data_IF_554279060772
#
_entry.id   IF_554279060772
#
_cell.length_a   1.000
_cell.length_b   1.000
_cell.length_c   1.000
_cell.angle_alpha   90.00
_cell.angle_beta   90.00
_cell.angle_gamma   90.00
#
_symmetry.space_group_name_H-M   'P 1'
#
loop_
_entity.id
_entity.type
_entity.pdbx_description
1 polymer ?
#
# COMPACT_ATOMS: atom_id res chain seq x y z
N UNK A 1 -10.42 -0.58 -17.90
CA UNK A 1 -10.24 -0.42 -16.42
C UNK A 1 -10.47 1.15 -15.96
N UNK A 2 -10.53 1.01 -14.86
CA UNK A 2 -10.89 2.49 -13.59
C UNK A 2 -9.76 2.94 -13.80
N UNK A 3 -9.55 4.54 -14.48
CA UNK A 3 -8.60 5.26 -13.74
C UNK A 3 -8.80 5.51 -12.58
N UNK A 4 -7.34 6.28 -11.40
CA UNK A 4 -7.47 7.00 -10.32
C UNK A 4 -8.86 7.48 -9.88
N UNK A 5 -8.77 7.12 -8.26
CA UNK A 5 -10.76 8.12 -8.13
C UNK A 5 -10.39 9.28 -8.40
N UNK A 6 -11.92 9.61 -8.30
CA UNK A 6 -11.77 11.73 -8.77
C UNK A 6 -11.34 12.33 -7.80
N UNK A 7 -11.27 12.10 -6.56
CA UNK A 7 -10.92 12.42 -5.40
C UNK A 7 -9.28 11.88 -4.69
N UNK A 8 -8.06 11.64 -4.48
CA UNK A 8 -7.40 10.75 -3.98
C UNK A 8 -7.24 11.29 -2.21
N UNK A 9 -7.71 12.79 -1.88
CA UNK A 9 -7.81 13.40 -0.91
C UNK A 9 -8.79 12.74 0.34
N UNK A 10 -9.78 12.11 -0.53
CA UNK A 10 -11.36 11.58 0.43
C UNK A 10 -11.36 10.51 0.36
N UNK A 11 -11.04 9.65 1.36
CA UNK A 11 -11.78 7.96 1.37
C UNK A 11 -12.98 8.23 1.26
N UNK A 12 -13.87 8.40 1.86
CA UNK A 12 -15.36 8.29 1.99
C UNK A 12 -15.71 8.40 0.31
N UNK A 13 -14.87 9.45 -0.22
CA UNK A 13 -15.20 9.97 -1.57
C UNK A 13 -14.81 8.47 -2.79
N UNK A 14 -13.46 8.12 -2.36
CA UNK A 14 -13.02 6.83 -2.74
C UNK A 14 -13.97 5.76 -2.66
N UNK A 15 -14.37 5.14 -1.47
CA UNK A 15 -15.16 4.09 -1.13
C UNK A 15 -16.75 4.57 -2.17
N UNK A 16 -17.04 5.88 -2.12
CA UNK A 16 -18.37 6.14 -2.64
C UNK A 16 -18.36 5.65 -4.29
N UNK A 17 -17.35 5.91 -5.00
CA UNK A 17 -17.16 5.94 -6.33
C UNK A 17 -16.65 4.37 -6.53
N UNK A 18 -15.83 3.79 -5.27
CA UNK A 18 -15.64 2.02 -5.63
C UNK A 18 -15.98 1.66 -4.60
N UNK A 19 -16.92 1.09 -4.34
CA UNK A 19 -17.61 0.36 -3.20
C UNK A 19 -17.44 -1.46 -3.37
N UNK A 20 -16.46 -1.49 -4.14
CA UNK A 20 -15.65 -2.99 -4.41
C UNK A 20 -14.40 -2.48 -3.62
N UNK A 21 -13.73 -1.53 -3.68
CA UNK A 21 -12.50 -1.31 -3.01
C UNK A 21 -12.83 -1.33 -1.65
N UNK A 22 -13.88 -0.98 -1.09
CA UNK A 22 -14.38 -0.24 0.22
C UNK A 22 -14.39 -2.49 0.92
N UNK A 23 -15.08 -2.52 0.38
CA UNK A 23 -14.85 -4.51 0.81
C UNK A 23 -14.01 -5.12 0.85
N UNK A 24 -13.21 -4.24 -0.08
CA UNK A 24 -12.46 -5.50 0.00
C UNK A 24 -10.68 -4.88 0.80
N UNK A 25 -11.15 -3.55 1.01
CA UNK A 25 -10.30 -3.24 2.07
C UNK A 25 -10.54 -3.41 3.57
N UNK A 26 -11.70 -3.68 3.74
CA UNK A 26 -12.61 -4.17 4.59
C UNK A 26 -12.00 -5.62 5.46
N UNK A 27 -12.56 -6.45 4.18
CA UNK A 27 -11.92 -8.05 4.54
C UNK A 27 -10.50 -7.92 4.73
N UNK A 28 -9.76 -6.93 4.02
CA UNK A 28 -8.09 -7.37 4.50
C UNK A 28 -8.34 -6.48 6.13
N UNK A 29 -8.35 -5.51 6.29
CA UNK A 29 -8.63 -4.82 8.12
C UNK A 29 -9.03 -6.33 8.43
N UNK A 30 -9.97 -6.94 8.31
CA UNK A 30 -10.25 -7.95 9.70
C UNK A 30 -9.40 -9.25 9.38
N UNK A 31 -8.65 -9.85 8.13
CA UNK A 31 -8.04 -10.40 7.72
C UNK A 31 -6.91 -10.12 8.60
N UNK A 32 -6.00 -9.04 8.54
CA UNK A 32 -4.88 -8.79 8.83
C UNK A 32 -4.31 -7.60 10.09
N UNK A 33 -5.76 -7.55 10.41
CA UNK A 33 -5.79 -6.42 11.70
C UNK A 33 -4.84 -4.97 11.56
N UNK A 34 -4.77 -4.93 10.17
CA UNK A 34 -4.26 -3.44 9.44
C UNK A 34 -5.35 -2.41 9.34
N UNK A 35 -5.42 -0.63 9.97
CA UNK A 35 -6.67 -0.38 9.93
C UNK A 35 -6.66 0.12 8.42
N UNK A 36 -8.46 0.00 7.79
CA UNK A 36 -7.94 0.60 6.72
C UNK A 36 -7.60 1.79 5.75
N UNK A 37 -7.47 2.30 6.75
CA UNK A 37 -7.02 4.09 6.75
C UNK A 37 -5.16 4.11 6.25
N UNK A 38 -4.76 3.26 6.98
CA UNK A 38 -3.24 2.69 7.06
C UNK A 38 -3.10 2.05 5.68
N UNK A 39 -3.75 1.39 4.83
CA UNK A 39 -3.20 0.21 4.11
C UNK A 39 -3.72 1.06 2.59
N UNK A 40 -4.70 2.32 3.04
CA UNK A 40 -4.91 2.77 1.78
C UNK A 40 -4.13 3.57 1.47
N UNK A 41 -3.54 4.56 2.60
CA UNK A 41 -2.35 5.84 2.33
C UNK A 41 -1.29 4.99 1.76
N UNK A 42 -1.02 4.07 2.05
CA UNK A 42 0.31 3.10 1.76
C UNK A 42 -0.26 2.83 -0.31
N UNK A 43 -1.24 2.11 -0.37
CA UNK A 43 -1.41 2.08 -1.73
C UNK A 43 -1.46 3.51 -2.31
N UNK A 44 -2.11 4.87 -1.96
CA UNK A 44 -1.64 5.88 -2.68
C UNK A 44 -0.24 6.22 -2.72
N UNK A 45 0.47 5.79 -1.87
CA UNK A 45 1.34 6.47 -2.01
C UNK A 45 2.36 5.38 -2.99
N UNK A 46 2.52 4.27 -3.05
CA UNK A 46 2.41 3.24 -4.29
C UNK A 46 2.62 3.90 -5.35
N UNK A 47 1.19 3.84 -5.63
CA UNK A 47 1.08 3.68 -7.15
C UNK A 47 -0.27 4.72 -7.71
N UNK A 48 -0.49 6.12 -6.53
CA UNK A 48 -1.72 6.87 -6.69
C UNK A 48 -3.21 6.45 -7.08
N UNK A 49 -3.27 5.36 -6.74
CA UNK A 49 -4.09 4.25 -7.15
C UNK A 49 -4.32 3.72 -8.94
N UNK A 50 -2.83 3.80 -9.61
CA UNK A 50 -2.85 3.43 -11.03
C UNK A 50 -2.70 1.91 -11.29
N UNK A 51 -3.32 1.48 -11.19
CA UNK A 51 -3.80 0.00 -11.58
C UNK A 51 -2.53 -0.89 -11.85
N UNK A 52 -1.83 0.33 -13.20
CA UNK A 52 -0.66 -0.40 -13.61
C UNK A 52 0.53 0.15 -13.74
N UNK A 53 0.60 0.77 -12.48
CA UNK A 53 1.50 1.65 -12.38
C UNK A 53 3.29 0.64 -11.84
N UNK A 54 3.99 1.35 -12.63
CA UNK A 54 5.08 0.77 -12.95
C UNK A 54 6.39 1.39 -13.04
N UNK A 55 7.73 1.38 -12.27
CA UNK A 55 9.03 1.88 -12.54
C UNK A 55 9.18 2.92 -13.38
N UNK A 56 9.48 4.35 -14.03
CA UNK A 56 10.35 4.50 -14.91
C UNK A 56 11.36 3.77 -16.02
N UNK A 57 11.19 3.70 -17.09
CA UNK A 57 12.62 2.77 -17.64
C UNK A 57 13.60 3.43 -17.19
N UNK A 58 14.87 3.04 -17.01
CA UNK A 58 16.02 3.60 -17.06
C UNK A 58 16.81 4.25 -18.57
N UNK A 59 17.01 4.73 -18.64
CA UNK A 59 17.60 5.37 -20.03
C UNK A 59 19.30 4.46 -20.60
N UNK A 60 19.65 4.11 -21.25
CA UNK A 60 20.82 3.78 -21.51
C UNK A 60 21.43 4.85 -22.77
N UNK A 61 22.35 5.19 -22.61
CA UNK A 61 22.94 6.46 -22.80
C UNK A 61 22.11 7.89 -22.68
N UNK A 62 21.23 7.79 -21.88
CA UNK A 62 20.20 9.38 -21.82
C UNK A 62 19.12 9.29 -22.84
N UNK A 63 19.29 8.02 -23.74
CA UNK A 63 18.01 8.23 -24.86
C UNK A 63 17.35 7.30 -24.95
N UNK A 64 18.52 5.98 -24.69
CA UNK A 64 17.73 4.48 -24.85
C UNK A 64 16.74 3.75 -24.02
N UNK A 65 15.53 3.32 -23.91
CA UNK A 65 14.95 2.82 -22.92
C UNK A 65 15.45 1.54 -22.45
N UNK A 66 15.72 1.69 -20.96
CA UNK A 66 16.27 0.31 -20.94
C UNK A 66 15.42 -0.45 -19.74
N UNK A 67 16.01 -1.45 -19.52
CA UNK A 67 15.30 -2.11 -17.98
C UNK A 67 14.96 -1.08 -17.00
N UNK A 68 13.59 -2.07 -16.56
CA UNK A 68 12.99 -0.93 -15.58
C UNK A 68 13.96 -1.08 -13.69
N UNK A 69 14.66 -0.26 -12.90
CA UNK A 69 15.03 -0.59 -11.87
C UNK A 69 14.60 -1.83 -11.17
N UNK A 70 13.42 -1.99 -10.99
CA UNK A 70 13.04 -3.14 -10.06
C UNK A 70 11.15 -3.97 -11.00
N UNK A 71 10.91 -5.07 -10.34
CA UNK A 71 10.15 -5.42 -11.13
C UNK A 71 9.21 -5.26 -10.39
N UNK A 72 9.00 -4.14 -9.39
CA UNK A 72 7.65 -3.39 -8.81
C UNK A 72 6.47 -3.02 -9.91
N UNK A 73 5.81 -3.50 -9.44
CA UNK A 73 4.24 -3.65 -10.17
C UNK A 73 2.74 -3.52 -9.52
N UNK A 74 1.93 -2.95 -10.03
CA UNK A 74 0.74 -2.87 -9.81
C UNK A 74 0.08 -2.17 -8.49
N UNK A 75 -1.01 -1.91 -7.91
CA UNK A 75 -1.45 -0.72 -6.73
C UNK A 75 0.14 -0.76 -5.27
N UNK A 76 -0.21 -2.19 -5.30
CA UNK A 76 0.88 -2.35 -4.40
C UNK A 76 2.62 -2.05 -4.24
N UNK A 77 2.70 -1.65 -5.69
CA UNK A 77 4.17 -1.89 -5.93
C UNK A 77 5.25 -3.14 -5.41
N UNK A 78 4.87 -4.36 -5.59
CA UNK A 78 4.80 -5.49 -4.91
C UNK A 78 6.14 -6.03 -5.88
N UNK A 79 7.70 -6.30 -5.65
CA UNK A 79 8.31 -7.01 -6.21
C UNK A 79 8.01 -8.46 -6.62
N UNK A 80 8.20 -9.24 -7.98
CA UNK A 80 8.27 -10.42 -7.73
C UNK A 80 8.25 -11.48 -6.57
N UNK A 81 9.54 -11.60 -5.78
CA UNK A 81 9.84 -11.99 -4.59
C UNK A 81 9.13 -11.71 -3.81
N UNK A 82 8.64 -10.68 -3.40
CA UNK A 82 7.66 -10.31 -2.61
C UNK A 82 6.26 -11.05 -2.40
N UNK A 83 5.69 -10.56 -4.11
CA UNK A 83 4.39 -11.18 -4.58
C UNK A 83 4.66 -12.88 -4.19
N UNK A 84 5.64 -13.54 -4.91
CA UNK A 84 5.47 -15.10 -4.54
C UNK A 84 5.36 -15.47 -3.09
N UNK A 85 6.38 -14.65 -2.19
CA UNK A 85 6.08 -14.98 -0.65
C UNK A 85 4.82 -14.55 -0.09
N UNK A 86 4.04 -13.68 -0.58
CA UNK A 86 2.83 -13.71 -0.24
C UNK A 86 1.76 -14.65 -0.75
N UNK A 87 1.72 -14.95 -2.54
CA UNK A 87 1.17 -16.44 -2.96
C UNK A 87 1.10 -17.72 -2.38
N UNK A 88 2.33 -18.05 -1.75
CA UNK A 88 2.72 -18.95 -1.10
C UNK A 88 1.92 -19.20 0.14
N UNK A 89 2.51 -17.84 0.95
CA UNK A 89 1.83 -18.21 2.30
C UNK A 89 0.17 -17.97 2.50
N UNK A 90 -0.49 -17.26 1.41
CA UNK A 90 -1.90 -17.40 1.74
C UNK A 90 -2.56 -18.07 1.30
N UNK A 91 -1.97 -18.97 0.20
CA UNK A 91 -2.25 -20.37 -1.16
C UNK A 91 -3.57 -19.13 -2.39
N UNK A 92 -2.98 -17.91 -2.06
CA UNK A 92 -3.85 -17.41 -3.25
C UNK A 92 -3.49 -17.39 -4.50
N UNK A 93 -3.27 -18.74 -5.16
CA UNK A 93 -2.52 -19.04 -6.32
C UNK A 93 -3.04 -17.84 -8.00
N UNK A 94 -4.24 -17.54 -7.75
CA UNK A 94 -4.58 -16.62 -8.68
C UNK A 94 -5.19 -15.29 -8.21
N UNK A 95 -4.00 -14.49 -7.51
CA UNK A 95 -4.11 -12.92 -7.31
C UNK A 95 -3.56 -12.42 -8.61
N UNK A 96 -3.56 -11.04 -8.75
CA UNK A 96 -3.10 -10.40 -9.75
C UNK A 96 -2.87 -8.79 -9.34
N UNK A 97 -1.33 -8.30 -9.39
CA UNK A 97 -1.21 -7.29 -8.83
C UNK A 97 -1.97 -6.05 -9.16
N UNK A 98 -2.69 -6.04 -10.21
CA UNK A 98 -3.06 -4.98 -10.68
C UNK A 98 -5.06 -4.80 -10.89
N UNK A 99 -5.18 -6.09 -9.79
CA UNK A 99 -6.16 -5.91 -9.12
C UNK A 99 -6.15 -5.06 -7.70
N UNK A 100 -7.23 -4.36 -7.36
CA UNK A 100 -7.10 -3.65 -6.61
C UNK A 100 -7.38 -4.60 -5.04
N UNK A 101 -8.60 -5.58 -4.85
CA UNK A 101 -8.40 -6.39 -3.90
C UNK A 101 -7.31 -7.29 -3.78
N UNK A 102 -6.27 -7.54 -4.50
CA UNK A 102 -5.60 -8.28 -4.59
C UNK A 102 -3.80 -7.56 -3.93
N UNK A 103 -4.22 -6.65 -4.67
CA UNK A 103 -2.90 -5.52 -3.71
C UNK A 103 -3.33 -5.02 -2.57
N UNK A 104 -4.27 -4.78 -2.04
CA UNK A 104 -4.99 -4.25 -0.98
C UNK A 104 -5.04 -5.33 -0.03
N UNK A 105 -4.62 -6.58 -0.01
CA UNK A 105 -4.73 -7.75 0.77
C UNK A 105 -3.17 -8.18 0.62
N UNK A 106 -2.43 -7.99 -0.31
CA UNK A 106 -0.95 -8.08 -0.35
C UNK A 106 -0.39 -6.99 0.90
N UNK A 107 -0.59 -5.82 0.52
CA UNK A 107 -0.16 -5.02 1.69
C UNK A 107 -0.97 -4.92 2.82
N UNK A 108 -1.94 -5.05 3.43
CA UNK A 108 -2.60 -5.87 4.65
C UNK A 108 -1.29 -6.84 5.21
N UNK A 109 -1.28 -7.90 4.46
CA UNK A 109 -0.61 -8.99 5.18
C UNK A 109 1.02 -8.82 5.00
N UNK A 110 1.70 -7.51 4.27
CA UNK A 110 2.88 -7.25 4.77
C UNK A 110 3.38 -6.65 5.62
N UNK A 111 2.19 -5.65 5.93
CA UNK A 111 2.16 -4.63 6.92
C UNK A 111 1.50 -5.44 8.63
N UNK A 112 0.98 -6.26 8.16
CA UNK A 112 0.85 -7.37 9.65
C UNK A 112 1.95 -8.05 10.02
N UNK A 113 2.74 -8.50 9.12
CA UNK A 113 4.04 -9.57 8.35
C UNK A 113 4.86 -8.30 9.56
N UNK A 114 4.70 -7.10 9.11
CA UNK A 114 5.89 -6.05 9.79
C UNK A 114 5.08 -5.78 11.93
N UNK A 115 4.55 -5.64 11.59
CA UNK A 115 3.67 -5.37 13.45
C UNK A 115 4.18 -6.78 13.64
N UNK A 116 3.85 -8.34 13.42
CA UNK A 116 4.69 -9.08 14.06
C UNK A 116 6.08 -9.62 14.36
N UNK A 117 6.54 -9.65 13.59
CA UNK A 117 8.03 -9.11 13.34
C UNK A 117 9.03 -7.97 14.56
N UNK A 118 8.72 -7.23 14.71
CA UNK A 118 9.15 -5.85 14.72
C UNK A 118 8.45 -4.93 15.39
N UNK A 119 6.91 -5.43 16.39
CA UNK A 119 6.29 -4.44 17.50
C UNK A 119 5.85 -3.39 16.72
N UNK A 120 5.58 -3.28 16.11
CA UNK A 120 5.33 -1.90 15.29
C UNK A 120 3.59 -1.95 14.90
N UNK A 121 2.88 -1.41 15.72
CA UNK A 121 1.61 -0.59 16.31
C UNK A 121 1.18 -0.54 14.96
N UNK A 122 -0.04 -1.72 15.08
CA UNK A 122 -1.08 -1.19 13.07
C UNK A 122 -1.12 0.01 12.59
N UNK A 123 -1.72 1.01 13.79
CA UNK A 123 -1.87 2.05 13.08
C UNK A 123 -0.61 3.06 13.41
N UNK A 124 0.57 2.64 12.90
CA UNK A 124 1.84 3.18 12.83
C UNK A 124 2.22 3.40 11.54
N UNK A 125 1.30 4.28 10.54
CA UNK A 125 1.27 3.98 9.31
C UNK A 125 3.34 4.91 8.94
N UNK A 126 3.70 5.51 9.53
CA UNK A 126 4.90 6.13 9.04
C UNK A 126 5.83 4.73 9.59
N UNK A 127 6.02 4.04 10.21
CA UNK A 127 7.20 2.86 10.63
C UNK A 127 6.68 1.95 10.10
N UNK A 128 5.61 1.28 9.51
CA UNK A 128 5.19 0.22 8.53
C UNK A 128 5.27 0.70 7.61
N UNK A 129 5.12 2.08 7.10
CA UNK A 129 5.63 2.02 5.59
C UNK A 129 7.62 2.37 5.26
N UNK A 130 8.14 2.65 6.12
CA UNK A 130 9.72 2.34 6.51
C UNK A 130 9.83 0.79 6.12
N UNK A 131 9.16 0.13 6.75
CA UNK A 131 9.42 -1.69 6.39
C UNK A 131 8.76 -2.24 5.43
N UNK A 132 7.90 -1.03 4.87
CA UNK A 132 7.42 -1.34 3.40
C UNK A 132 8.37 -1.32 2.17
N UNK A 133 9.05 -0.11 1.86
CA UNK A 133 9.75 -0.07 1.57
C UNK A 133 11.45 0.03 2.23
N UNK A 134 11.92 -0.26 3.06
CA UNK A 134 13.58 -0.63 3.29
C UNK A 134 13.40 -2.41 3.39
N UNK A 135 12.66 -3.18 3.34
CA UNK A 135 12.13 -4.33 4.21
C UNK A 135 12.54 -4.43 5.71
N UNK A 136 11.60 -5.39 6.19
CA UNK A 136 12.29 -5.80 7.89
C UNK A 136 13.41 -5.32 8.06
N UNK A 137 14.02 -6.08 7.56
CA UNK A 137 15.86 -6.45 8.15
C UNK A 137 16.40 -5.27 7.45
N UNK A 138 15.96 -4.52 6.54
CA UNK A 138 16.96 -2.97 6.42
C UNK A 138 15.87 -2.31 7.24
N UNK A 139 14.96 -1.82 7.71
CA UNK A 139 14.52 -1.61 8.68
C UNK A 139 14.79 -1.27 10.22
N UNK A 140 14.99 -2.53 10.49
CA UNK A 140 15.47 -3.14 11.60
C UNK A 140 17.42 -2.93 11.62
N UNK A 141 18.00 -2.91 10.88
CA UNK A 141 19.74 -1.76 10.50
C UNK A 141 19.84 -0.59 10.60
N UNK A 142 18.36 0.26 10.54
CA UNK A 142 18.25 1.26 10.70
C UNK A 142 19.26 1.90 9.32
N UNK A 143 18.80 1.35 8.06
CA UNK A 143 19.16 1.80 6.65
C UNK A 143 18.48 3.00 5.90
N UNK A 144 17.40 3.35 6.76
CA UNK A 144 16.46 4.17 6.57
C UNK A 144 16.83 5.82 7.02
N UNK A 145 17.53 5.28 7.73
CA UNK A 145 17.85 6.73 8.91
C UNK A 145 18.61 7.93 7.87
N UNK A 146 19.57 7.83 6.86
CA UNK A 146 20.13 8.47 6.19
C UNK A 146 19.58 8.89 4.99
N UNK A 147 18.21 8.44 4.77
CA UNK A 147 17.74 8.41 3.45
C UNK A 147 16.72 8.86 4.01
N UNK A 148 16.59 10.68 3.16
CA UNK A 148 15.64 11.90 4.19
C UNK A 148 14.68 11.66 2.92
N UNK A 149 14.29 10.94 1.83
CA UNK A 149 13.57 11.19 0.95
C UNK A 149 12.62 9.90 1.78
N UNK A 150 13.09 9.14 2.22
CA UNK A 150 12.11 8.14 2.54
C UNK A 150 11.57 8.40 4.11
N UNK A 151 12.41 9.22 4.64
CA UNK A 151 11.78 9.47 5.92
C UNK A 151 10.25 10.30 5.42
N UNK A 152 10.65 11.31 4.36
CA UNK A 152 9.64 12.26 3.92
C UNK A 152 8.63 11.51 3.53
N UNK A 153 8.85 10.20 2.69
CA UNK A 153 7.76 9.67 2.62
C UNK A 153 6.96 9.09 3.44
N UNK A 154 7.85 8.64 4.30
CA UNK A 154 7.06 7.98 5.44
C UNK A 154 6.38 8.82 6.30
N UNK A 155 6.66 9.88 6.62
CA UNK A 155 5.50 11.55 7.27
C UNK A 155 4.81 11.61 6.06
N UNK A 156 4.76 11.59 5.06
CA UNK A 156 3.57 12.07 3.99
C UNK A 156 2.41 10.95 4.04
N UNK A 157 3.08 9.71 4.18
CA UNK A 157 2.07 8.25 4.46
C UNK A 157 1.38 8.53 5.92
N UNK A 158 2.09 9.05 7.04
CA UNK A 158 1.12 8.88 7.84
C UNK A 158 0.40 10.38 8.42
N UNK A 159 0.56 11.31 7.21
CA UNK A 159 -0.36 12.17 7.47
C UNK A 159 -1.23 12.46 6.87
N UNK A 160 -1.59 11.48 5.87
CA UNK A 160 -2.67 10.67 4.67
C UNK A 160 -3.32 10.01 5.88
N UNK A 161 -2.81 8.86 6.50
CA UNK A 161 -3.72 7.70 7.40
C UNK A 161 -4.36 8.60 8.06
N UNK A 162 -3.74 9.36 8.58
CA UNK A 162 -4.59 10.25 10.17
C UNK A 162 -5.66 11.42 9.36
N UNK A 163 -5.66 11.51 8.06
CA UNK A 163 -6.33 12.34 7.65
C UNK A 163 -7.79 11.36 6.82
N UNK A 164 -7.12 9.82 6.62
CA UNK A 164 -8.39 9.22 5.95
C UNK A 164 -9.23 8.33 7.42
N UNK A 165 -8.41 8.49 8.38
CA UNK A 165 -8.92 7.62 9.71
C UNK A 165 -9.94 8.86 10.57
N UNK A 166 -9.93 10.57 10.08
CA UNK A 166 -11.25 11.03 10.43
C UNK A 166 -12.13 11.29 9.06
N UNK A 167 -11.72 10.77 8.24
CA UNK A 167 -13.12 10.96 7.70
C UNK A 167 -13.68 9.59 7.64
N UNK A 168 -13.22 8.34 7.55
CA UNK A 168 -14.10 7.45 8.12
C UNK A 168 -15.06 7.33 9.40
N UNK A 169 -14.71 8.42 10.00
CA UNK A 169 -15.53 8.52 11.72
C UNK A 169 -16.68 9.15 10.88
N UNK A 170 -16.89 9.92 9.84
CA UNK A 170 -17.55 10.70 9.19
C UNK A 170 -18.74 10.18 8.13
N UNK A 171 -17.79 8.84 7.63
CA UNK A 171 -18.46 8.67 6.13
C UNK A 171 -19.95 7.66 6.35
N UNK A 172 -20.62 7.93 5.94
CA UNK A 172 -21.94 7.42 5.55
C UNK A 172 -22.05 5.60 5.47
N UNK A 173 -21.27 5.49 4.07
CA UNK A 173 -20.98 4.08 4.04
C UNK A 173 -20.77 3.04 5.07
N UNK A 174 -19.43 3.76 5.61
CA UNK A 174 -19.06 3.02 7.04
C UNK A 174 -20.35 3.20 7.78
N UNK A 175 -20.98 4.17 8.44
CA UNK A 175 -22.05 3.72 8.97
C UNK A 175 -23.05 2.45 9.07
N UNK A 176 -23.93 2.33 7.76
CA UNK A 176 -24.60 1.60 7.45
C UNK A 176 -24.16 -0.24 6.96
N UNK A 177 -23.31 -0.11 7.67
CA UNK A 177 -22.49 -1.63 7.85
C UNK A 177 -22.19 -2.38 9.29
N UNK A 178 -22.39 -1.50 10.22
CA UNK A 178 -22.17 -1.84 11.64
C UNK A 178 -23.50 -2.30 11.95
#
# INVERSE_FOLDING_TARGET
MAGPPSNSEDLCKIFEERPRWHRAAAAAEKRWRIPTYVMMAVVYKESGYVAKARPPRGRLLGVVPWKRASSAYGFAQATDEAWSDYLRETRNRSSDRDDFADAIDFVGWYLNRSHRHLGIAPEDARNLYLTYYAGMGGYSRGTWRNNEWLKDAAARVAKRASRYERQLGGCRAFRRRR
#
